data_IF_637760145010
#
_entry.id   IF_637760145010
#
_cell.length_a   1.000
_cell.length_b   1.000
_cell.length_c   1.000
_cell.angle_alpha   90.00
_cell.angle_beta   90.00
_cell.angle_gamma   90.00
#
_symmetry.space_group_name_H-M   'P 1'
#
loop_
_entity.id
_entity.type
_entity.pdbx_description
1 polymer ?
#
# COMPACT_ATOMS: atom_id res chain seq x y z
N UNK A 1 6.99 4.43 -12.77
CA UNK A 1 6.12 3.92 -11.63
C UNK A 1 4.87 3.57 -12.09
N UNK A 2 4.96 1.81 -11.43
CA UNK A 2 3.98 1.10 -12.24
C UNK A 2 3.41 0.23 -11.15
N UNK A 3 4.05 -0.36 -9.94
CA UNK A 3 3.42 -0.95 -8.57
C UNK A 3 4.42 -0.37 -7.74
N UNK A 4 3.32 0.02 -6.97
CA UNK A 4 3.67 0.96 -5.64
C UNK A 4 2.99 0.58 -4.64
N UNK A 5 3.94 0.56 -3.44
CA UNK A 5 3.81 0.11 -2.10
C UNK A 5 3.47 1.56 -1.23
N UNK A 6 2.51 1.49 -0.53
CA UNK A 6 2.17 3.02 0.17
C UNK A 6 2.30 2.58 1.69
N UNK A 7 3.40 2.91 2.28
CA UNK A 7 2.97 2.54 3.81
C UNK A 7 2.76 3.93 4.32
N UNK A 8 1.85 3.14 5.98
CA UNK A 8 0.91 4.17 6.54
C UNK A 8 -0.18 4.58 5.81
N UNK A 9 -0.85 3.42 4.75
CA UNK A 9 -1.88 4.17 3.85
C UNK A 9 -3.43 4.33 4.22
N UNK A 10 -3.22 3.48 6.10
CA UNK A 10 -4.37 3.98 6.67
C UNK A 10 -4.67 5.24 7.41
N UNK A 11 -3.38 6.20 7.29
CA UNK A 11 -3.79 7.18 7.71
C UNK A 11 -4.29 8.39 7.14
N UNK A 12 -4.42 9.88 6.92
CA UNK A 12 -4.91 10.67 6.82
C UNK A 12 -4.31 10.92 5.20
N UNK A 13 -2.86 11.49 5.42
CA UNK A 13 -2.11 11.34 4.11
C UNK A 13 -1.94 10.17 2.86
N UNK A 14 -1.68 8.90 3.70
CA UNK A 14 -1.36 7.63 2.72
C UNK A 14 -2.58 7.26 2.22
N UNK A 15 -4.09 7.45 2.98
CA UNK A 15 -5.10 7.19 2.22
C UNK A 15 -5.61 7.81 0.74
N UNK A 16 -5.28 9.29 1.32
CA UNK A 16 -5.60 10.13 0.31
C UNK A 16 -5.08 10.20 -1.03
N UNK A 17 -3.75 10.10 -0.84
CA UNK A 17 -2.53 9.55 -1.10
C UNK A 17 -2.41 7.90 -2.86
N UNK A 18 -2.99 6.91 -1.87
CA UNK A 18 -3.02 5.85 -2.12
C UNK A 18 -4.37 5.40 -3.56
N UNK A 19 -5.52 6.80 -2.99
CA UNK A 19 -6.42 6.72 -3.48
C UNK A 19 -6.41 7.22 -4.68
N UNK A 20 -5.83 8.48 -4.79
CA UNK A 20 -5.65 9.05 -6.12
C UNK A 20 -4.30 8.46 -6.82
N UNK A 21 -3.13 7.86 -6.64
CA UNK A 21 -2.83 6.97 -7.84
C UNK A 21 -3.28 5.70 -8.57
N UNK A 22 -4.79 5.28 -7.12
CA UNK A 22 -5.13 4.15 -7.98
C UNK A 22 -5.97 4.57 -9.37
N UNK A 23 -6.67 6.29 -9.15
CA UNK A 23 -7.11 6.90 -10.18
C UNK A 23 -6.45 7.02 -11.67
N UNK A 24 -4.67 7.56 -11.17
CA UNK A 24 -3.80 7.72 -12.52
C UNK A 24 -3.29 6.84 -12.80
N UNK A 25 -3.04 5.68 -12.20
CA UNK A 25 -2.43 4.86 -12.36
C UNK A 25 -2.53 3.20 -12.82
N UNK A 26 -2.04 2.37 -14.02
CA UNK A 26 -2.85 0.87 -13.75
C UNK A 26 -2.04 0.15 -13.40
N UNK A 27 -0.94 0.45 -12.54
CA UNK A 27 -0.52 -0.86 -11.90
C UNK A 27 -1.13 -0.71 -10.50
N UNK A 28 -0.07 -2.07 -9.66
CA UNK A 28 -0.58 -2.27 -8.55
C UNK A 28 -0.65 -1.26 -7.70
N UNK A 29 -1.73 -0.60 -6.62
CA UNK A 29 -1.40 0.81 -5.81
C UNK A 29 -1.51 0.11 -4.56
N UNK A 30 -0.36 -0.66 -4.08
CA UNK A 30 -0.92 -1.70 -2.47
C UNK A 30 -0.90 -0.81 -0.93
N UNK A 31 -1.71 -0.60 -0.35
CA UNK A 31 -2.41 -0.38 0.87
C UNK A 31 -2.02 -0.82 1.73
N UNK A 32 -0.24 -0.47 2.22
CA UNK A 32 0.34 -0.97 3.50
C UNK A 32 0.12 -0.56 4.51
N UNK A 33 -0.53 -1.52 5.40
CA UNK A 33 -0.53 -0.88 6.52
C UNK A 33 -0.20 -2.15 8.40
N UNK A 34 -0.74 -1.08 9.15
CA UNK A 34 -0.13 -2.20 10.31
C UNK A 34 -1.22 -2.79 10.89
N UNK A 35 -1.15 -3.80 12.07
CA UNK A 35 -2.09 -4.75 12.32
C UNK A 35 -2.72 -3.79 13.83
N UNK A 36 -3.92 -3.28 13.36
CA UNK A 36 -4.91 -2.42 14.53
C UNK A 36 -5.38 -1.38 13.56
N UNK A 37 -4.61 -1.00 12.09
CA UNK A 37 -4.95 0.05 11.53
C UNK A 37 -4.94 -0.80 10.09
N UNK A 38 -6.13 -1.37 10.25
CA UNK A 38 -6.72 -2.35 8.80
C UNK A 38 -7.30 -0.98 7.65
N UNK A 39 -7.18 -0.99 6.27
CA UNK A 39 -8.41 -0.31 5.63
C UNK A 39 -9.52 -0.71 5.66
N UNK A 40 -10.30 -0.14 5.62
CA UNK A 40 -11.63 -0.18 5.65
C UNK A 40 -12.44 0.94 3.84
N UNK A 41 -13.73 0.17 3.52
CA UNK A 41 -14.30 0.83 3.24
C UNK A 41 -13.58 0.81 1.52
N UNK A 42 -13.85 2.39 0.97
CA UNK A 42 -13.28 2.08 -0.62
C UNK A 42 -11.38 1.90 -0.58
N UNK A 43 -11.01 2.18 0.53
CA UNK A 43 -9.55 2.06 0.42
C UNK A 43 -9.15 0.48 0.44
N UNK A 44 -9.78 -0.15 0.82
CA UNK A 44 -9.99 -1.68 0.98
C UNK A 44 -10.10 -1.98 -0.09
N UNK A 45 -11.61 -2.01 -0.70
CA UNK A 45 -12.36 -2.04 -1.84
C UNK A 45 -11.43 -1.67 -3.33
N UNK A 46 -11.17 -0.96 -3.16
CA UNK A 46 -10.47 -0.44 -4.66
C UNK A 46 -9.23 -0.82 -5.23
N UNK A 47 -8.55 -1.69 -4.02
CA UNK A 47 -7.17 -2.25 -4.78
C UNK A 47 -6.43 -3.29 -3.73
N UNK A 48 -5.43 -3.70 -3.98
CA UNK A 48 -4.69 -4.43 -2.94
C UNK A 48 -4.13 -3.78 -1.74
N UNK A 49 -4.53 -4.87 -0.89
CA UNK A 49 -3.74 -4.30 0.81
C UNK A 49 -2.81 -5.16 1.28
N UNK A 50 -1.94 -4.96 2.21
CA UNK A 50 -0.78 -5.70 2.35
C UNK A 50 -0.26 -5.09 4.07
N UNK A 51 -0.20 -6.40 4.90
CA UNK A 51 0.16 -6.12 6.28
C UNK A 51 1.97 -6.41 5.93
N UNK A 52 2.13 -4.59 6.12
CA UNK A 52 4.06 -4.06 6.04
C UNK A 52 4.14 -3.21 7.51
N UNK A 53 4.64 -3.46 8.24
CA UNK A 53 5.50 -3.20 9.42
C UNK A 53 6.67 -2.82 9.16
N UNK A 54 7.22 -1.47 9.50
CA UNK A 54 8.27 -1.07 8.79
C UNK A 54 9.08 -1.48 9.42
N UNK A 55 9.10 -1.90 10.44
CA UNK A 55 10.23 -2.51 11.25
C UNK A 55 10.22 -3.88 10.61
N UNK A 56 9.66 -4.64 10.17
CA UNK A 56 9.27 -5.88 9.94
C UNK A 56 9.83 -6.15 7.99
N UNK A 57 11.70 -6.21 7.83
CA UNK A 57 12.16 -6.31 6.66
C UNK A 57 11.41 -7.43 5.74
N UNK A 58 11.06 -8.75 6.44
CA UNK A 58 10.56 -10.11 5.87
C UNK A 58 9.30 -9.57 5.21
N UNK A 59 8.35 -8.90 5.97
CA UNK A 59 7.20 -8.83 5.32
C UNK A 59 6.89 -7.28 4.46
N UNK A 60 8.05 -6.65 4.33
CA UNK A 60 8.48 -6.05 2.77
C UNK A 60 9.05 -6.22 1.75
N UNK A 61 10.14 -7.65 1.96
CA UNK A 61 10.62 -7.90 1.24
C UNK A 61 9.17 -8.92 0.23
N UNK A 62 8.85 -9.71 1.11
CA UNK A 62 7.20 -10.70 0.78
C UNK A 62 6.50 -9.55 0.28
N UNK A 63 6.24 -8.36 0.29
CA UNK A 63 5.30 -7.35 -0.03
C UNK A 63 5.62 -7.01 -1.57
N UNK A 64 7.41 -7.05 -1.45
CA UNK A 64 7.95 -6.06 -2.82
C UNK A 64 7.92 -7.40 -3.71
N UNK A 65 8.16 -8.51 -3.23
CA UNK A 65 8.38 -9.77 -4.39
C UNK A 65 6.69 -10.11 -5.10
N UNK A 66 5.85 -9.82 -3.99
CA UNK A 66 4.53 -10.68 -4.55
C UNK A 66 3.68 -9.88 -5.25
N UNK A 67 3.90 -8.46 -5.15
CA UNK A 67 3.17 -7.67 -5.77
C UNK A 67 4.05 -6.61 -7.10
N UNK A 68 5.55 -7.32 -7.07
CA UNK A 68 6.25 -6.46 -8.45
C UNK A 68 6.59 -4.86 -7.78
N UNK A 69 6.54 -4.85 -6.68
CA UNK A 69 6.72 -2.92 -6.63
C UNK A 69 8.12 -2.63 -6.95
N UNK A 70 8.27 -1.85 -7.26
CA UNK A 70 8.95 -0.48 -8.07
C UNK A 70 9.19 0.57 -7.38
N UNK A 71 7.82 0.83 -6.34
CA UNK A 71 8.10 2.66 -5.92
C UNK A 71 7.77 2.24 -4.54
N UNK A 72 8.02 2.84 -3.69
CA UNK A 72 7.96 2.59 -2.12
C UNK A 72 7.47 4.20 -1.76
N UNK A 73 6.39 4.84 -1.04
CA UNK A 73 6.34 5.86 -0.86
C UNK A 73 6.39 5.40 0.86
N UNK A 74 6.84 6.14 2.13
CA UNK A 74 6.91 6.19 3.12
C UNK A 74 6.39 7.16 3.97
#
# INVERSE_FOLDING_TARGET
MKNVLIIGSTGQIGSELTMELRKRYNGDIVAGYISGAEPKGELLESGPSALVDITNEQQIAETVSKYKIDTIYN
#
